data_IF_305794982904
#
_entry.id   IF_305794982904
#
_cell.length_a   1.000
_cell.length_b   1.000
_cell.length_c   1.000
_cell.angle_alpha   90.00
_cell.angle_beta   90.00
_cell.angle_gamma   90.00
#
_symmetry.space_group_name_H-M   'P 1'
#
loop_
_entity.id
_entity.type
_entity.pdbx_description
1 polymer ?
#
# COMPACT_ATOMS: atom_id res chain seq x y z
N UNK A 1 10.25 21.32 44.54
CA UNK A 1 10.47 21.97 43.79
C UNK A 1 10.77 21.98 41.94
N UNK A 2 11.54 20.61 42.38
CA UNK A 2 12.56 20.20 41.08
C UNK A 2 11.79 19.03 40.46
N UNK A 3 11.15 18.59 40.79
CA UNK A 3 10.12 17.33 40.01
C UNK A 3 8.92 18.11 39.18
N UNK A 4 8.27 18.97 40.21
CA UNK A 4 7.08 19.66 39.28
C UNK A 4 8.08 20.81 37.91
N UNK A 5 9.22 21.50 37.89
CA UNK A 5 9.66 21.85 37.01
C UNK A 5 9.94 20.98 35.65
N UNK A 6 10.42 20.01 36.05
CA UNK A 6 10.89 18.76 35.29
C UNK A 6 9.75 18.35 34.56
N UNK A 7 8.59 17.89 35.19
CA UNK A 7 7.45 17.39 34.15
C UNK A 7 6.58 18.49 33.37
N UNK A 8 6.84 20.06 33.68
CA UNK A 8 6.33 20.83 32.77
C UNK A 8 7.53 21.18 31.86
N UNK A 9 8.64 20.83 32.08
CA UNK A 9 9.67 21.16 30.63
C UNK A 9 9.62 20.21 29.60
N UNK A 10 9.10 18.63 30.24
CA UNK A 10 8.53 17.40 29.33
C UNK A 10 7.46 18.02 28.57
N UNK A 11 6.62 18.22 29.35
CA UNK A 11 5.18 18.94 28.47
C UNK A 11 5.62 19.78 27.33
N UNK A 12 6.24 20.60 27.38
CA UNK A 12 6.63 21.80 26.28
C UNK A 12 7.54 20.94 25.30
N UNK A 13 8.00 20.20 26.08
CA UNK A 13 9.26 19.22 24.95
C UNK A 13 8.91 18.15 23.79
N UNK A 14 7.47 17.44 24.83
CA UNK A 14 6.49 16.88 23.60
C UNK A 14 5.30 17.44 22.59
N UNK A 15 5.19 18.46 22.90
CA UNK A 15 4.80 19.69 21.90
C UNK A 15 5.58 20.22 21.06
N UNK A 16 6.26 20.73 21.29
CA UNK A 16 7.17 21.47 20.22
C UNK A 16 7.80 20.78 18.44
N UNK A 17 7.41 19.94 18.59
CA UNK A 17 7.67 19.06 17.05
C UNK A 17 7.70 19.39 15.73
N UNK A 18 6.57 20.95 15.49
CA UNK A 18 6.43 20.77 14.65
C UNK A 18 5.12 21.59 14.34
N UNK A 19 5.04 22.17 13.05
CA UNK A 19 3.75 23.03 12.45
C UNK A 19 2.48 22.22 13.13
N UNK A 20 1.52 22.60 14.05
CA UNK A 20 -0.41 21.55 14.56
C UNK A 20 -0.46 21.33 12.74
N UNK A 21 -0.81 20.47 13.15
CA UNK A 21 -1.59 19.84 11.25
C UNK A 21 -2.52 20.52 11.30
N UNK A 22 -3.00 20.99 9.97
CA UNK A 22 -4.53 22.13 9.76
C UNK A 22 -4.62 20.60 9.25
N UNK A 23 -6.91 20.82 9.17
CA UNK A 23 -7.60 20.12 8.55
C UNK A 23 -6.88 19.61 7.39
N UNK A 24 -6.92 18.28 7.58
CA UNK A 24 -6.62 16.82 6.50
C UNK A 24 -5.01 17.01 6.53
N UNK A 25 -4.35 17.02 7.64
CA UNK A 25 -3.42 16.58 7.65
C UNK A 25 -3.02 15.91 8.84
N UNK A 26 -2.02 14.99 9.14
CA UNK A 26 -1.63 14.38 10.68
C UNK A 26 -0.18 14.37 10.56
N UNK A 27 -0.07 15.07 11.95
CA UNK A 27 1.50 15.18 12.34
C UNK A 27 1.99 13.54 13.11
N UNK A 28 3.48 13.55 12.78
CA UNK A 28 3.94 12.28 13.62
C UNK A 28 4.41 12.60 14.68
N UNK A 29 4.86 12.26 15.70
CA UNK A 29 5.28 12.61 17.11
C UNK A 29 7.16 13.46 16.53
N UNK A 30 7.70 13.33 15.58
CA UNK A 30 8.52 13.83 15.26
C UNK A 30 8.87 14.30 14.36
N UNK A 31 7.60 15.29 14.20
CA UNK A 31 7.20 16.55 13.12
C UNK A 31 7.04 16.52 12.39
N UNK A 32 6.72 15.40 11.70
CA UNK A 32 6.84 15.07 10.35
C UNK A 32 5.01 15.48 9.94
N UNK A 33 4.73 16.73 8.78
CA UNK A 33 3.43 16.42 8.92
C UNK A 33 2.37 16.07 7.45
N UNK A 34 1.88 14.93 7.41
CA UNK A 34 1.62 13.98 6.73
C UNK A 34 -0.08 14.71 5.60
N UNK A 35 -0.15 14.84 4.48
CA UNK A 35 -0.95 15.31 3.45
C UNK A 35 -1.66 14.16 3.23
N UNK A 36 -2.84 14.18 4.15
CA UNK A 36 -3.74 12.72 4.03
C UNK A 36 -4.26 13.26 2.21
N UNK A 37 -4.76 14.21 1.52
CA UNK A 37 -4.88 14.09 -0.09
C UNK A 37 -4.20 13.52 -0.19
N UNK A 38 -2.64 13.62 -0.36
CA UNK A 38 -2.04 13.29 -1.21
C UNK A 38 -1.47 11.85 -0.71
N UNK A 39 -1.64 11.39 0.40
CA UNK A 39 -1.19 9.76 0.34
C UNK A 39 -2.49 9.29 -0.10
N UNK A 40 -3.82 9.72 -0.07
CA UNK A 40 -4.98 8.93 -0.49
C UNK A 40 -4.81 8.96 -2.27
N UNK A 41 -4.36 9.89 -2.56
CA UNK A 41 -4.39 9.46 -4.06
C UNK A 41 -2.72 8.96 -4.24
N UNK A 42 -2.11 8.80 -3.74
CA UNK A 42 -0.57 7.57 -4.17
C UNK A 42 -1.41 6.22 -3.68
N UNK A 43 -2.19 6.11 -3.13
CA UNK A 43 -2.49 4.84 -2.55
C UNK A 43 -3.88 4.17 -4.04
N UNK A 44 -4.31 5.36 -4.41
CA UNK A 44 -5.24 5.33 -5.19
C UNK A 44 -4.74 4.81 -6.63
N UNK A 45 -3.40 5.92 -6.76
CA UNK A 45 -2.76 5.51 -8.05
C UNK A 45 -2.01 4.31 -7.99
N UNK A 46 -1.63 3.58 -6.95
CA UNK A 46 -1.12 2.36 -6.62
C UNK A 46 -1.60 1.12 -6.76
N UNK A 47 -3.00 1.27 -6.53
CA UNK A 47 -4.07 0.07 -6.48
C UNK A 47 -4.22 0.02 -8.04
N UNK A 48 -4.57 1.14 -8.68
CA UNK A 48 -4.80 1.19 -10.17
C UNK A 48 -3.67 0.48 -10.96
N UNK A 49 -2.50 0.98 -10.73
CA UNK A 49 -1.60 0.33 -10.78
C UNK A 49 -1.22 -1.58 -11.27
N UNK A 50 -1.44 -1.84 -9.55
CA UNK A 50 -1.33 -3.13 -9.02
C UNK A 50 -2.31 -4.19 -10.01
N UNK A 51 -3.42 -3.30 -10.43
CA UNK A 51 -4.81 -4.33 -10.75
C UNK A 51 -3.91 -4.64 -12.06
N UNK A 52 -3.73 -3.48 -13.33
CA UNK A 52 -3.58 -3.82 -14.48
C UNK A 52 -2.17 -4.93 -14.77
N UNK A 53 -1.22 -4.59 -13.58
CA UNK A 53 -0.15 -5.40 -13.29
C UNK A 53 -0.69 -6.90 -13.13
N UNK A 54 -1.39 -7.57 -12.74
CA UNK A 54 -2.53 -8.65 -12.11
C UNK A 54 -2.90 -8.90 -13.33
N UNK A 55 -3.96 -8.64 -14.01
CA UNK A 55 -4.40 -8.94 -15.51
C UNK A 55 -3.04 -9.12 -15.99
N UNK A 56 -2.14 -8.41 -16.80
CA UNK A 56 -0.89 -8.49 -17.26
C UNK A 56 -0.57 -9.96 -17.20
N UNK A 57 0.03 -9.99 -15.27
CA UNK A 57 0.27 -11.25 -15.17
C UNK A 57 -0.78 -12.45 -15.32
N UNK A 58 -2.01 -12.71 -15.05
CA UNK A 58 -2.78 -13.76 -15.51
C UNK A 58 -2.26 -13.88 -16.92
N UNK A 59 -3.18 -12.78 -17.41
CA UNK A 59 -2.58 -13.45 -19.02
C UNK A 59 -1.26 -14.10 -19.41
N UNK A 60 -0.45 -13.20 -18.95
CA UNK A 60 1.03 -14.33 -19.27
C UNK A 60 0.83 -15.58 -18.74
N UNK A 61 0.45 -15.60 -17.30
CA UNK A 61 0.30 -17.23 -16.77
C UNK A 61 -0.82 -17.97 -18.07
N UNK A 62 -1.79 -17.32 -18.41
CA UNK A 62 -2.55 -18.07 -19.22
C UNK A 62 -1.91 -18.93 -20.61
N UNK A 63 -1.07 -18.31 -21.38
CA UNK A 63 -0.13 -18.68 -22.23
C UNK A 63 0.80 -19.77 -21.70
N UNK A 64 1.17 -19.78 -20.72
CA UNK A 64 1.85 -20.77 -19.74
C UNK A 64 0.99 -22.66 -19.72
N UNK A 65 -0.43 -22.08 -19.60
CA UNK A 65 -1.42 -22.92 -19.50
C UNK A 65 -2.05 -23.47 -20.63
N UNK A 66 -1.96 -23.01 -21.80
CA UNK A 66 -2.40 -23.07 -22.87
C UNK A 66 -0.91 -23.69 -23.65
N UNK A 67 0.53 -23.37 -23.23
CA UNK A 67 1.37 -24.38 -23.95
C UNK A 67 1.30 -25.56 -23.57
N UNK A 68 0.44 -26.10 -22.30
CA UNK A 68 0.55 -27.28 -21.68
C UNK A 68 -0.41 -28.28 -22.77
N UNK A 69 -1.21 -27.51 -22.92
CA UNK A 69 -2.53 -28.34 -24.07
C UNK A 69 -1.71 -28.41 -25.48
N UNK A 70 -0.89 -27.71 -26.21
CA UNK A 70 -0.15 -27.97 -27.30
C UNK A 70 0.11 -29.26 -27.84
N UNK A 71 -0.22 -29.81 -28.63
CA UNK A 71 -0.61 -31.10 -29.42
C UNK A 71 -1.17 -32.45 -28.38
N UNK A 72 -2.16 -31.79 -27.49
CA UNK A 72 -3.04 -32.43 -26.95
C UNK A 72 -4.66 -32.35 -27.25
N UNK A 73 -5.48 -33.41 -27.44
CA UNK A 73 -7.20 -33.37 -27.50
C UNK A 73 -7.41 -33.17 -26.55
N UNK A 74 -8.67 -32.76 -26.65
CA UNK A 74 -10.04 -32.61 -25.10
C UNK A 74 -10.44 -34.01 -25.43
N UNK A 75 -10.35 -34.60 -23.93
CA UNK A 75 -11.25 -36.03 -23.74
C UNK A 75 -12.92 -35.79 -23.13
N UNK A 76 -13.47 -36.78 -23.62
CA UNK A 76 -14.52 -36.63 -22.94
C UNK A 76 -15.07 -36.10 -21.35
N UNK A 77 -13.85 -36.90 -20.70
CA UNK A 77 -13.92 -36.23 -19.21
C UNK A 77 -13.25 -34.93 -18.93
N UNK A 78 -13.39 -34.45 -19.54
CA UNK A 78 -12.73 -32.81 -19.72
C UNK A 78 -11.18 -32.79 -19.60
N UNK A 79 -10.38 -33.75 -19.42
CA UNK A 79 -9.00 -33.44 -19.47
C UNK A 79 -8.08 -33.81 -20.80
N UNK A 80 -6.59 -33.35 -20.33
CA UNK A 80 -5.96 -33.52 -21.98
C UNK A 80 -5.26 -34.48 -22.32
N UNK A 81 -5.00 -35.29 -23.47
CA UNK A 81 -4.51 -36.54 -23.59
C UNK A 81 -4.27 -36.49 -25.80
N UNK A 82 -3.12 -37.65 -25.67
CA UNK A 82 -3.10 -37.75 -27.48
C UNK A 82 -3.88 -38.13 -28.27
#
# INVERSE_FOLDING_TARGET
>A
MTLFLIINIVMISCGSGGPAPTDGQAAKADGTVIDLVKVSKKIKDAVSFAEGVKEVHTLVKSVDELAKAIGKKIKSDGGLGY
#
